data_IF_271027059896
#
_entry.id   IF_271027059896
#
_cell.length_a   1.000
_cell.length_b   1.000
_cell.length_c   1.000
_cell.angle_alpha   90.00
_cell.angle_beta   90.00
_cell.angle_gamma   90.00
#
_symmetry.space_group_name_H-M   'P 1'
#
loop_
_entity.id
_entity.type
_entity.pdbx_description
1 polymer ?
#
# COMPACT_ATOMS: atom_id res chain seq x y z
N UNK A 1 -3.69 16.31 3.87
CA UNK A 1 -4.85 14.51 3.69
C UNK A 1 -3.17 13.95 2.57
N UNK A 2 -3.28 13.07 3.49
CA UNK A 2 -2.98 11.37 2.59
C UNK A 2 -3.83 10.35 1.94
N UNK A 3 -3.46 9.86 1.63
CA UNK A 3 -4.50 8.52 0.76
C UNK A 3 -3.80 7.34 1.40
N UNK A 4 -4.51 6.42 1.85
CA UNK A 4 -3.97 4.76 2.12
C UNK A 4 -4.48 3.99 1.17
N UNK A 5 -4.42 2.70 0.79
CA UNK A 5 -5.01 1.49 0.22
C UNK A 5 -4.27 0.39 0.76
N UNK A 6 -4.81 0.05 2.15
CA UNK A 6 -3.82 -0.71 3.27
C UNK A 6 -4.13 -2.31 2.28
N UNK A 7 -4.99 -2.98 1.51
CA UNK A 7 -4.94 -3.89 1.35
C UNK A 7 -4.87 -4.56 -0.02
N UNK A 8 -4.14 -5.88 -0.51
CA UNK A 8 -4.49 -6.30 -1.56
C UNK A 8 -5.68 -7.24 -1.80
N UNK A 9 -6.52 -7.56 -3.20
CA UNK A 9 -7.36 -8.55 -3.69
C UNK A 9 -7.35 -9.38 -2.81
N UNK A 10 -8.65 -9.85 -1.79
CA UNK A 10 -8.88 -11.00 -0.89
C UNK A 10 -8.36 -12.23 -1.64
N UNK A 11 -7.79 -12.82 -1.18
CA UNK A 11 -7.37 -14.59 -1.37
C UNK A 11 -8.76 -15.51 -1.35
N UNK A 12 -8.82 -16.12 -2.02
CA UNK A 12 -9.91 -17.33 -2.29
C UNK A 12 -10.07 -18.28 -0.59
N UNK A 13 -8.71 -18.57 0.02
CA UNK A 13 -8.59 -18.86 1.11
C UNK A 13 -9.02 -18.11 2.33
N UNK A 14 -9.43 -16.93 2.71
CA UNK A 14 -10.01 -15.77 3.18
C UNK A 14 -8.94 -15.28 4.34
N UNK A 15 -7.33 -15.79 4.19
CA UNK A 15 -6.09 -15.77 4.79
C UNK A 15 -5.86 -13.85 4.55
N UNK A 16 -5.33 -13.66 5.28
CA UNK A 16 -4.80 -12.31 4.74
C UNK A 16 -3.54 -12.61 3.65
N UNK A 17 -3.56 -11.63 2.81
CA UNK A 17 -2.92 -11.34 1.65
C UNK A 17 -1.46 -11.56 2.25
N UNK A 18 -0.66 -12.36 1.64
CA UNK A 18 1.47 -12.04 1.78
C UNK A 18 1.27 -10.60 1.45
N UNK A 19 1.02 -9.87 0.63
CA UNK A 19 1.32 -8.85 0.39
C UNK A 19 0.89 -7.66 1.53
N UNK A 20 -0.38 -7.89 2.14
CA UNK A 20 -0.59 -6.81 3.08
C UNK A 20 0.18 -6.49 3.92
N UNK A 21 0.41 -4.95 4.56
CA UNK A 21 1.37 -4.67 4.99
C UNK A 21 0.75 -4.88 6.65
N UNK A 22 1.43 -5.27 7.85
CA UNK A 22 1.10 -5.78 9.18
C UNK A 22 1.21 -4.76 9.85
N UNK A 23 1.61 -3.64 9.78
CA UNK A 23 1.71 -2.25 10.66
C UNK A 23 1.02 -1.42 10.07
N UNK A 24 -0.42 -0.90 9.66
CA UNK A 24 -0.98 -0.71 9.79
C UNK A 24 -1.47 0.57 10.83
N UNK A 25 -1.53 -0.03 12.02
CA UNK A 25 -1.77 0.93 12.97
C UNK A 25 -0.97 1.57 13.41
N UNK A 26 0.00 1.18 13.79
CA UNK A 26 0.96 1.75 14.73
C UNK A 26 1.89 2.53 13.76
N UNK A 27 1.66 2.42 12.18
CA UNK A 27 2.04 3.25 11.02
C UNK A 27 0.88 4.78 11.52
N UNK A 28 -0.20 4.54 11.30
CA UNK A 28 -1.48 5.55 10.52
C UNK A 28 -1.37 6.39 12.34
N UNK A 29 -0.94 5.50 13.74
CA UNK A 29 -0.52 6.45 14.53
C UNK A 29 0.28 7.60 14.96
N UNK A 30 1.44 7.34 13.93
CA UNK A 30 2.33 7.99 13.76
C UNK A 30 2.36 9.21 12.52
N UNK A 31 0.98 9.07 12.24
CA UNK A 31 0.99 10.30 10.69
C UNK A 31 -0.40 11.39 11.54
N UNK A 32 0.30 12.69 11.61
CA UNK A 32 -0.42 13.95 12.56
C UNK A 32 -0.98 14.45 10.59
N UNK A 33 -1.63 13.57 9.80
CA UNK A 33 -2.31 14.23 9.17
C UNK A 33 -3.83 13.89 8.72
N UNK A 34 -4.26 14.21 8.03
CA UNK A 34 -5.98 13.92 7.83
C UNK A 34 -5.41 12.24 6.39
N UNK A 35 -6.13 11.40 7.24
CA UNK A 35 -6.31 10.49 6.27
C UNK A 35 -7.27 9.23 5.87
N UNK A 36 -7.44 9.37 4.53
CA UNK A 36 -8.79 9.28 3.75
C UNK A 36 -8.20 7.93 3.02
N UNK A 37 -8.60 6.42 3.79
CA UNK A 37 -8.13 4.95 3.34
C UNK A 37 -9.54 4.59 1.98
N UNK A 38 -8.80 4.31 1.01
CA UNK A 38 -10.18 3.93 -0.56
C UNK A 38 -9.60 1.88 -0.30
N UNK A 39 -10.30 1.86 -0.62
CA UNK A 39 -10.68 0.25 -1.07
C UNK A 39 -11.90 -0.32 -1.01
N UNK A 40 -12.28 -1.55 -0.97
CA UNK A 40 -13.70 -2.33 -1.44
C UNK A 40 -14.31 -2.68 -0.29
N UNK A 41 -15.78 -2.54 -0.76
CA UNK A 41 -16.24 -3.08 0.16
C UNK A 41 -15.71 -4.31 1.16
N UNK A 42 -16.20 -4.41 2.42
CA UNK A 42 -15.69 -5.74 3.25
C UNK A 42 -14.35 -5.76 3.92
N UNK A 43 -13.32 -4.72 3.22
CA UNK A 43 -12.04 -4.58 3.66
C UNK A 43 -12.07 -3.84 5.17
N UNK A 44 -11.29 -4.09 5.92
CA UNK A 44 -10.90 -3.78 7.44
C UNK A 44 -11.09 -2.23 7.31
N UNK A 45 -11.81 -1.28 8.15
CA UNK A 45 -11.49 -0.14 7.88
C UNK A 45 -10.51 0.40 9.49
N UNK A 46 -9.77 1.09 8.77
CA UNK A 46 -8.60 1.72 9.96
C UNK A 46 -8.40 2.80 9.94
N UNK A 47 -9.31 3.89 9.29
CA UNK A 47 -9.56 5.41 9.99
C UNK A 47 -10.93 5.51 9.73
N UNK A 48 -11.29 6.84 10.28
CA UNK A 48 -12.43 6.89 10.20
C UNK A 48 -13.28 7.08 8.64
N UNK A 49 -12.37 7.80 7.72
CA UNK A 49 -12.70 8.56 6.37
C UNK A 49 -12.42 7.20 5.84
N UNK A 50 -13.66 6.14 5.65
CA UNK A 50 -13.04 5.00 4.72
C UNK A 50 -14.09 5.07 3.37
N UNK A 51 -13.28 5.29 2.08
CA UNK A 51 -14.12 5.12 1.32
C UNK A 51 -14.04 4.05 0.25
N UNK A 52 -15.46 3.53 -0.19
CA UNK A 52 -15.49 1.95 -0.57
C UNK A 52 -15.94 2.13 -2.16
N UNK A 53 -15.35 1.40 -3.06
CA UNK A 53 -16.07 1.40 -4.39
C UNK A 53 -16.04 2.32 -5.01
N UNK A 54 -15.36 3.89 -4.60
CA UNK A 54 -14.61 4.75 -5.63
C UNK A 54 -15.33 4.33 -7.03
N UNK A 55 -15.95 5.29 -7.87
CA UNK A 55 -15.69 5.45 -9.63
C UNK A 55 -14.42 5.92 -9.67
N UNK A 56 -13.86 5.59 -10.88
CA UNK A 56 -12.40 5.73 -10.76
C UNK A 56 -12.25 7.38 -11.24
N UNK A 57 -12.87 8.24 -11.57
CA UNK A 57 -12.98 9.59 -11.87
C UNK A 57 -12.76 10.38 -10.54
N UNK A 58 -13.64 10.03 -9.57
CA UNK A 58 -13.77 10.58 -7.98
C UNK A 58 -12.24 9.72 -7.36
N UNK A 59 -11.42 9.07 -7.42
CA UNK A 59 -10.32 8.41 -6.77
C UNK A 59 -9.53 9.55 -7.62
N UNK A 60 -9.38 9.34 -8.96
CA UNK A 60 -8.56 10.55 -9.71
C UNK A 60 -8.64 11.71 -9.13
N UNK A 61 -10.38 12.24 -8.78
CA UNK A 61 -9.58 13.67 -8.30
C UNK A 61 -9.25 13.52 -6.71
N UNK A 62 -9.38 12.90 -6.06
CA UNK A 62 -8.96 12.49 -4.52
C UNK A 62 -7.52 12.23 -4.78
N UNK A 63 -6.81 11.55 -5.63
CA UNK A 63 -5.23 11.13 -5.61
C UNK A 63 -4.71 13.24 -6.42
N UNK A 64 -5.02 13.61 -7.32
CA UNK A 64 -4.67 14.77 -7.37
C UNK A 64 -4.54 15.40 -6.33
N UNK A 65 -5.72 15.93 -5.71
CA UNK A 65 -5.92 16.78 -4.43
C UNK A 65 -5.01 15.80 -3.05
N UNK A 66 -4.55 14.88 -2.35
CA UNK A 66 -3.99 14.26 -1.62
C UNK A 66 -2.21 14.96 -1.97
N UNK A 67 -1.74 15.36 -0.36
CA UNK A 67 0.00 15.49 -0.72
C UNK A 67 0.67 14.14 -1.29
N UNK A 68 0.66 12.79 -0.82
CA UNK A 68 1.06 11.86 -0.78
C UNK A 68 -0.32 10.47 -0.97
N UNK A 69 0.53 9.37 -1.22
CA UNK A 69 -0.12 8.26 -0.53
C UNK A 69 0.57 7.02 -0.28
N UNK A 70 0.19 6.16 -0.02
CA UNK A 70 0.69 4.94 0.59
C UNK A 70 -0.59 3.77 0.35
N UNK A 71 0.09 2.27 -0.47
CA UNK A 71 -0.19 1.38 -0.50
C UNK A 71 0.83 0.06 -0.70
N UNK A 72 0.09 -1.28 -0.18
CA UNK A 72 1.08 -2.30 -0.75
C UNK A 72 0.60 -2.41 -2.29
N UNK A 73 1.73 -3.54 -2.68
CA UNK A 73 1.39 -4.05 -4.32
C UNK A 73 0.22 -4.52 -4.19
N UNK A 74 -0.17 -3.56 -4.66
CA UNK A 74 -1.73 -3.62 -5.56
C UNK A 74 -2.12 -2.55 -6.78
N UNK A 75 -3.43 -2.76 -6.65
CA UNK A 75 -3.91 -1.73 -8.64
C UNK A 75 -3.57 -0.33 -8.13
N UNK A 76 -3.66 0.58 -6.54
CA UNK A 76 -3.55 1.83 -6.28
C UNK A 76 -2.32 2.52 -7.02
N UNK A 77 -1.06 1.40 -6.91
CA UNK A 77 -0.16 2.13 -7.34
C UNK A 77 0.12 1.91 -8.82
N UNK A 78 -0.30 1.32 -9.91
CA UNK A 78 -0.29 1.65 -11.16
C UNK A 78 -1.52 2.60 -11.86
N UNK A 79 -2.20 2.91 -10.94
CA UNK A 79 -3.74 4.49 -11.10
C UNK A 79 -2.59 5.51 -11.13
N UNK A 80 -2.25 5.66 -9.75
CA UNK A 80 -1.59 6.56 -9.48
C UNK A 80 -0.49 6.93 -10.87
N UNK A 81 0.25 6.12 -10.95
CA UNK A 81 1.11 6.07 -12.00
C UNK A 81 1.33 6.60 -13.05
N UNK A 82 -0.44 6.08 -13.47
CA UNK A 82 -1.01 6.51 -14.76
C UNK A 82 -0.94 8.36 -14.47
N UNK A 83 -1.65 8.58 -13.35
CA UNK A 83 -1.56 10.05 -13.10
C UNK A 83 -0.36 10.87 -12.74
N UNK A 84 0.57 10.45 -12.97
CA UNK A 84 1.92 10.47 -12.69
C UNK A 84 2.22 11.67 -11.14
N UNK A 85 1.07 10.75 -10.56
CA UNK A 85 1.24 11.15 -8.98
C UNK A 85 2.27 9.93 -8.19
N UNK A 86 3.25 10.23 -7.96
CA UNK A 86 4.22 9.41 -7.19
C UNK A 86 3.94 8.92 -5.59
N UNK A 87 4.22 8.03 -4.80
CA UNK A 87 3.60 7.76 -3.49
C UNK A 87 4.72 6.06 -3.30
N UNK A 88 4.26 6.09 -2.05
CA UNK A 88 5.06 5.19 -1.15
C UNK A 88 4.53 3.40 -1.40
N UNK A 89 5.07 2.48 -1.94
CA UNK A 89 4.75 1.18 -2.08
C UNK A 89 5.34 0.51 -1.19
N UNK A 90 4.87 -0.30 -0.18
CA UNK A 90 5.11 -1.28 0.76
C UNK A 90 5.01 -2.53 0.17
N UNK A 91 6.45 -3.07 -0.29
CA UNK A 91 6.55 -4.43 -0.71
C UNK A 91 7.38 -5.63 0.15
N UNK A 92 6.98 -6.67 0.41
CA UNK A 92 7.41 -7.52 1.35
C UNK A 92 7.78 -9.13 0.66
N UNK A 93 7.14 -9.39 0.04
CA UNK A 93 7.31 -10.96 -0.34
C UNK A 93 7.44 -10.60 -2.33
N UNK A 94 6.36 -9.96 -2.45
CA UNK A 94 6.75 -9.09 -4.33
C UNK A 94 7.42 -8.55 -4.21
N UNK A 95 8.37 -8.45 -5.58
CA UNK A 95 9.68 -8.19 -5.99
C UNK A 95 9.58 -6.08 -6.58
N UNK A 96 9.81 -5.80 -6.51
CA UNK A 96 9.74 -3.97 -6.38
C UNK A 96 10.23 -3.77 -7.87
N UNK A 97 11.47 -4.63 -8.35
CA UNK A 97 11.48 -4.51 -9.87
C UNK A 97 11.14 -5.17 -10.90
N UNK A 98 10.06 -6.09 -10.42
CA UNK A 98 9.44 -6.63 -11.63
C UNK A 98 7.87 -6.07 -11.41
N UNK A 99 7.49 -5.33 -10.19
CA UNK A 99 6.10 -4.55 -9.83
C UNK A 99 5.86 -3.25 -9.72
N UNK A 100 6.75 -2.56 -8.79
CA UNK A 100 7.53 -1.26 -8.66
C UNK A 100 7.68 -0.30 -9.95
N UNK A 101 7.08 0.96 -10.05
CA UNK A 101 7.51 2.16 -10.64
C UNK A 101 8.58 2.92 -9.94
N UNK A 102 9.59 3.23 -10.80
CA UNK A 102 10.58 4.10 -10.27
C UNK A 102 10.47 5.19 -10.09
N UNK A 103 9.38 6.01 -9.82
CA UNK A 103 8.54 7.23 -9.74
C UNK A 103 8.15 7.48 -8.35
N UNK A 104 7.99 6.27 -7.85
CA UNK A 104 7.28 5.79 -6.72
C UNK A 104 8.15 5.49 -5.44
N UNK A 105 8.40 6.02 -3.96
CA UNK A 105 9.63 5.01 -3.33
C UNK A 105 8.99 3.64 -2.82
N UNK A 106 9.49 2.53 -3.59
CA UNK A 106 9.44 1.19 -2.83
C UNK A 106 10.24 0.96 -1.83
N UNK A 107 9.32 0.79 -0.68
CA UNK A 107 9.69 0.18 0.07
C UNK A 107 9.79 -1.45 0.28
N UNK A 108 11.52 -2.09 0.38
CA UNK A 108 11.62 -3.86 0.25
C UNK A 108 12.39 -3.32 1.59
N UNK A 109 12.29 -4.38 2.68
CA UNK A 109 13.14 -4.51 3.83
C UNK A 109 14.52 -5.71 3.63
N UNK A 110 14.28 -6.77 2.57
CA UNK A 110 15.42 -6.91 2.15
C UNK A 110 14.83 -8.16 0.83
N UNK A 111 15.41 -8.36 0.14
CA UNK A 111 15.13 -9.32 -1.03
C UNK A 111 15.52 -10.36 -0.63
N UNK A 112 15.97 -11.08 0.58
CA UNK A 112 15.93 -12.66 1.20
C UNK A 112 14.22 -13.17 1.36
N UNK A 113 13.43 -11.98 1.42
CA UNK A 113 12.17 -12.16 1.86
C UNK A 113 11.14 -12.55 0.29
N UNK A 114 11.78 -11.99 -0.21
CA UNK A 114 10.78 -12.53 -1.80
C UNK A 114 10.56 -13.40 -2.05
N UNK A 115 9.31 -14.19 -2.37
CA UNK A 115 8.94 -14.74 -3.20
C UNK A 115 9.42 -15.26 -4.18
N UNK A 116 10.08 -16.98 -4.30
CA UNK A 116 10.83 -17.16 -5.34
C UNK A 116 9.58 -16.97 -6.88
N UNK A 117 8.70 -17.80 -7.03
CA UNK A 117 7.35 -17.42 -7.59
C UNK A 117 6.62 -15.77 -7.51
N UNK A 118 6.85 -15.30 -8.14
CA UNK A 118 6.40 -13.85 -8.47
C UNK A 118 4.99 -13.81 -8.48
N UNK A 119 4.45 -14.56 -9.53
CA UNK A 119 3.39 -14.52 -10.37
C UNK A 119 2.09 -15.73 -9.90
N UNK A 120 1.04 -15.60 -9.74
CA UNK A 120 -0.09 -16.83 -9.58
C UNK A 120 0.32 -17.13 -8.35
N UNK A 121 -0.73 -17.95 -7.66
CA UNK A 121 -1.07 -19.12 -6.79
C UNK A 121 -0.50 -18.28 -5.35
N UNK A 122 -0.59 -17.07 -4.95
CA UNK A 122 -0.34 -16.04 -3.79
C UNK A 122 -1.42 -17.31 -2.36
N UNK A 123 -1.95 -17.36 -2.67
CA UNK A 123 -2.21 -18.71 -1.33
C UNK A 123 -1.80 -19.47 -1.41
N UNK A 124 -0.53 -20.32 -1.94
CA UNK A 124 0.56 -20.92 -1.59
C UNK A 124 1.68 -20.13 -0.70
N UNK A 125 1.99 -18.80 -0.60
CA UNK A 125 2.61 -18.44 0.13
C UNK A 125 1.88 -17.91 1.54
N UNK A 126 2.84 -18.20 3.03
CA UNK A 126 2.61 -18.17 3.99
C UNK A 126 3.03 -16.10 4.13
N UNK A 127 2.31 -15.77 4.56
CA UNK A 127 2.07 -14.41 5.92
C UNK A 127 3.51 -14.43 6.09
N UNK A 128 4.57 -13.73 6.11
CA UNK A 128 5.74 -12.84 7.27
C UNK A 128 5.54 -11.75 7.21
N UNK A 129 5.33 -11.57 8.67
CA UNK A 129 5.27 -9.74 9.29
C UNK A 129 6.90 -9.44 8.90
N UNK A 130 7.35 -9.84 9.42
CA UNK A 130 9.26 -9.87 9.61
C UNK A 130 9.74 -9.58 7.65
N UNK A 131 8.96 -9.69 6.66
CA UNK A 131 9.61 -9.20 5.24
C UNK A 131 9.65 -7.36 4.99
N UNK A 132 8.50 -6.85 6.26
CA UNK A 132 8.71 -5.63 5.90
C UNK A 132 8.56 -4.56 6.48
N UNK A 133 9.22 -3.43 5.76
CA UNK A 133 9.88 -2.47 6.64
C UNK A 133 8.80 -1.44 8.07
N UNK A 134 10.03 -1.30 9.28
CA UNK A 134 8.95 -0.98 10.63
C UNK A 134 8.82 0.32 9.80
N UNK A 135 7.40 0.49 10.61
CA UNK A 135 6.46 2.49 10.53
C UNK A 135 7.43 3.94 10.47
N UNK A 136 8.64 3.64 10.93
CA UNK A 136 9.21 5.01 11.26
C UNK A 136 9.82 5.11 9.86
N UNK A 137 10.36 3.75 8.92
CA UNK A 137 11.18 3.96 7.91
C UNK A 137 9.89 4.39 7.34
N UNK A 138 8.63 4.09 7.00
CA UNK A 138 7.99 4.77 6.12
C UNK A 138 7.47 6.51 6.53
N UNK A 139 7.29 6.48 7.84
CA UNK A 139 7.48 8.22 8.47
C UNK A 139 8.54 8.60 7.77
N UNK A 140 9.93 8.34 7.60
CA UNK A 140 10.68 9.16 7.40
C UNK A 140 10.61 9.78 5.77
N UNK A 141 10.63 8.37 4.98
CA UNK A 141 10.01 8.79 3.73
C UNK A 141 9.20 9.86 3.35
N UNK A 142 7.98 9.98 4.37
CA UNK A 142 6.86 10.67 4.26
C UNK A 142 6.99 12.17 4.32
N UNK A 143 8.39 12.54 5.15
CA UNK A 143 8.91 14.00 4.91
C UNK A 143 9.10 14.81 3.78
N UNK A 144 9.56 13.61 2.79
CA UNK A 144 9.86 14.15 1.36
C UNK A 144 8.44 14.82 0.68
N UNK A 145 7.60 14.10 1.12
CA UNK A 145 6.33 15.11 0.68
C UNK A 145 4.97 15.73 1.55
N UNK A 146 6.26 16.48 2.68
CA UNK A 146 5.91 17.49 3.16
C UNK A 146 4.48 16.78 4.25
N UNK A 147 4.78 16.11 4.66
CA UNK A 147 4.04 15.34 5.56
C UNK A 147 4.90 15.25 7.32
#
# INVERSE_FOLDING_TARGET
>A
MIIISPFARKMRNNKPHPKDYPYWHDLIEQIDEEIIQVGVKGEEQLVEDFRTNLPLYQLAILITQCKTWISVDSFLQHFCWDLKKPGIVLFGQSDPNIFGHEENINLLKDRKYLREKQFWLWEQAEFNKDAFVEPSIVIDELKLFGV
#
